data_IF_525450460215
#
_entry.id   IF_525450460215
#
_cell.length_a   1.000
_cell.length_b   1.000
_cell.length_c   1.000
_cell.angle_alpha   90.00
_cell.angle_beta   90.00
_cell.angle_gamma   90.00
#
_symmetry.space_group_name_H-M   'P 1'
#
loop_
_entity.id
_entity.type
_entity.pdbx_description
1 polymer ?
#
# COMPACT_ATOMS: atom_id res chain seq x y z
N UNK A 1 -10.01 -32.05 -33.07
CA UNK A 1 -10.41 -30.62 -32.98
C UNK A 1 -10.81 -30.09 -31.80
N UNK A 2 -10.07 -29.17 -30.87
CA UNK A 2 -10.78 -28.35 -29.95
C UNK A 2 -11.57 -27.02 -30.01
N UNK A 3 -13.20 -27.69 -29.50
CA UNK A 3 -14.68 -26.40 -30.04
C UNK A 3 -13.69 -26.06 -28.83
N UNK A 4 -13.04 -24.58 -29.01
CA UNK A 4 -13.14 -23.39 -27.91
C UNK A 4 -14.57 -22.86 -27.93
N UNK A 5 -15.49 -23.22 -26.81
CA UNK A 5 -16.97 -22.22 -26.95
C UNK A 5 -16.67 -21.07 -26.16
N UNK A 6 -16.52 -20.47 -26.96
CA UNK A 6 -16.72 -18.93 -27.04
C UNK A 6 -18.27 -18.39 -26.26
N UNK A 7 -18.29 -18.17 -24.62
CA UNK A 7 -19.38 -17.63 -24.32
C UNK A 7 -19.58 -16.11 -24.76
N UNK A 8 -20.04 -15.74 -25.74
CA UNK A 8 -20.53 -14.51 -25.78
C UNK A 8 -21.73 -14.13 -24.99
N UNK A 9 -21.38 -12.95 -24.44
CA UNK A 9 -22.28 -11.91 -23.70
C UNK A 9 -23.82 -12.97 -23.00
N UNK A 10 -23.72 -13.35 -21.57
CA UNK A 10 -24.12 -13.88 -20.84
C UNK A 10 -24.47 -12.32 -19.91
N UNK A 11 -25.38 -11.44 -20.79
CA UNK A 11 -26.23 -10.30 -19.81
C UNK A 11 -27.23 -11.10 -19.14
N UNK A 12 -27.12 -11.70 -18.20
CA UNK A 12 -27.74 -12.28 -17.18
C UNK A 12 -28.95 -11.09 -16.68
N UNK A 13 -30.27 -11.30 -17.69
CA UNK A 13 -31.66 -10.31 -17.35
C UNK A 13 -31.84 -11.28 -16.27
N UNK A 14 -32.02 -10.54 -15.26
CA UNK A 14 -32.91 -11.51 -14.18
C UNK A 14 -34.11 -10.16 -13.98
N UNK A 15 -35.51 -11.10 -13.59
CA UNK A 15 -36.43 -9.82 -12.96
C UNK A 15 -36.30 -10.09 -11.57
N UNK A 16 -36.70 -8.64 -10.76
CA UNK A 16 -36.72 -9.08 -9.35
C UNK A 16 -38.21 -9.59 -8.99
N UNK A 17 -38.33 -10.74 -7.96
CA UNK A 17 -39.70 -11.23 -7.26
C UNK A 17 -39.73 -9.76 -6.68
N UNK A 18 -40.95 -8.60 -6.78
CA UNK A 18 -40.98 -8.19 -6.23
C UNK A 18 -42.26 -8.63 -5.11
N UNK A 19 -42.33 -8.12 -3.69
CA UNK A 19 -43.19 -8.25 -3.12
C UNK A 19 -44.01 -7.17 -2.80
N UNK A 20 -44.89 -6.60 -2.50
CA UNK A 20 -46.34 -5.51 -2.18
C UNK A 20 -47.24 -6.40 -0.95
N UNK A 21 -46.92 -5.48 0.65
CA UNK A 21 -48.54 -5.80 1.20
C UNK A 21 -49.74 -5.75 0.34
N UNK A 22 -50.99 -6.59 0.53
CA UNK A 22 -52.15 -6.04 -0.06
C UNK A 22 -53.19 -5.41 0.06
N UNK A 23 -52.92 -4.99 1.69
CA UNK A 23 -53.18 -3.68 1.99
C UNK A 23 -52.52 -2.39 1.82
N UNK A 24 -51.50 -2.43 1.06
CA UNK A 24 -50.90 -1.33 0.07
C UNK A 24 -50.25 -0.60 1.29
N UNK A 25 -49.90 -1.15 2.35
CA UNK A 25 -49.07 0.02 3.58
C UNK A 25 -47.89 0.63 3.12
N UNK A 26 -47.72 1.45 3.76
CA UNK A 26 -46.99 2.91 3.36
C UNK A 26 -45.02 2.34 3.31
N UNK A 27 -44.76 0.85 3.47
CA UNK A 27 -43.54 0.14 3.70
C UNK A 27 -43.47 -0.07 1.71
N UNK A 28 -43.89 -0.12 0.99
CA UNK A 28 -43.62 0.14 -0.56
C UNK A 28 -43.78 -0.91 -1.09
N UNK A 29 -43.11 -1.35 -2.08
CA UNK A 29 -42.56 -2.48 -2.40
C UNK A 29 -41.47 -3.50 -2.12
N UNK A 30 -40.80 -3.92 -1.88
CA UNK A 30 -40.18 -4.98 -1.33
C UNK A 30 -39.21 -5.67 -2.27
N UNK A 31 -37.76 -6.39 -2.57
CA UNK A 31 -37.04 -7.47 -3.04
C UNK A 31 -37.19 -8.40 -1.67
N UNK A 32 -37.31 -9.17 -1.20
CA UNK A 32 -36.22 -10.06 -0.17
C UNK A 32 -35.66 -10.91 -0.38
N UNK A 33 -35.17 -10.97 -1.70
CA UNK A 33 -34.01 -11.62 -1.79
C UNK A 33 -32.57 -10.62 -2.23
N UNK A 34 -33.04 -9.54 -2.62
CA UNK A 34 -32.04 -8.60 -2.76
C UNK A 34 -31.25 -8.27 -0.92
N UNK A 35 -31.88 -8.62 -0.45
CA UNK A 35 -30.71 -8.81 1.15
C UNK A 35 -29.84 -10.10 1.44
N UNK A 36 -30.44 -10.93 0.86
CA UNK A 36 -29.90 -12.27 0.79
C UNK A 36 -28.45 -12.51 -0.16
N UNK A 37 -28.64 -11.41 -1.37
CA UNK A 37 -28.16 -11.26 -2.69
C UNK A 37 -26.98 -10.53 -2.13
N UNK A 38 -26.78 -9.73 -1.23
CA UNK A 38 -26.45 -8.75 -1.08
C UNK A 38 -26.17 -7.45 -1.69
N UNK A 39 -27.61 -7.01 -2.57
CA UNK A 39 -27.68 -6.20 -3.64
C UNK A 39 -27.98 -4.71 -2.89
N UNK A 40 -27.77 -3.83 -3.03
CA UNK A 40 -28.32 -2.63 -2.75
C UNK A 40 -28.60 -1.73 -3.19
N UNK A 41 -29.87 -0.82 -2.83
CA UNK A 41 -30.77 -0.39 -3.79
C UNK A 41 -30.07 0.68 -4.84
N UNK A 42 -30.41 0.62 -6.51
CA UNK A 42 -29.93 0.94 -7.69
C UNK A 42 -28.26 0.14 -7.95
N UNK A 43 -28.18 -0.64 -7.24
CA UNK A 43 -27.16 -1.50 -7.43
C UNK A 43 -27.17 -1.77 -9.15
N UNK A 44 -25.95 -1.06 -10.06
CA UNK A 44 -26.09 -1.13 -11.53
C UNK A 44 -25.06 -2.16 -11.87
N UNK A 45 -23.94 -2.67 -10.66
CA UNK A 45 -22.73 -3.08 -10.87
C UNK A 45 -22.52 -3.90 -9.91
N UNK A 46 -21.89 -5.53 -10.00
CA UNK A 46 -21.52 -6.44 -9.36
C UNK A 46 -20.67 -5.73 -7.96
N UNK A 47 -20.70 -6.14 -7.27
CA UNK A 47 -19.38 -5.92 -6.26
C UNK A 47 -17.90 -6.72 -6.57
N UNK A 48 -18.17 -7.52 -6.92
CA UNK A 48 -17.08 -8.67 -7.49
C UNK A 48 -16.40 -8.00 -8.68
N UNK A 49 -17.00 -7.61 -9.54
CA UNK A 49 -16.81 -6.69 -10.84
C UNK A 49 -16.32 -5.64 -10.47
N UNK A 50 -16.47 -4.86 -9.58
CA UNK A 50 -15.67 -3.56 -8.82
C UNK A 50 -14.44 -3.63 -8.36
N UNK A 51 -14.47 -4.81 -7.34
CA UNK A 51 -13.61 -5.38 -6.58
C UNK A 51 -12.01 -5.28 -8.17
N UNK A 52 -12.30 -6.51 -8.95
CA UNK A 52 -11.47 -6.90 -10.16
C UNK A 52 -10.94 -5.56 -11.07
N UNK A 53 -12.21 -4.53 -11.02
CA UNK A 53 -11.75 -3.15 -11.67
C UNK A 53 -10.67 -2.74 -11.01
N UNK A 54 -11.18 -2.51 -9.69
CA UNK A 54 -10.17 -1.69 -9.04
C UNK A 54 -8.51 -2.23 -8.75
N UNK A 55 -8.34 -3.67 -8.66
CA UNK A 55 -7.28 -4.24 -8.82
C UNK A 55 -6.59 -4.20 -10.12
N UNK A 56 -6.95 -4.53 -11.60
CA UNK A 56 -6.64 -3.86 -12.56
C UNK A 56 -6.16 -2.83 -12.43
N UNK A 57 -6.94 -1.71 -11.84
CA UNK A 57 -6.60 -0.05 -11.90
C UNK A 57 -5.24 0.15 -11.06
N UNK A 58 -4.79 -0.67 -10.27
CA UNK A 58 -3.76 -0.63 -9.99
C UNK A 58 -2.13 -0.89 -10.85
N UNK A 59 -2.22 -1.39 -11.91
CA UNK A 59 -0.97 -1.46 -12.72
C UNK A 59 -1.46 -1.19 -13.96
N UNK A 60 -2.54 -0.43 -14.13
CA UNK A 60 -2.78 0.21 -15.71
C UNK A 60 -3.73 1.28 -15.75
N UNK A 61 -3.54 2.44 -16.69
CA UNK A 61 -4.72 3.34 -16.54
C UNK A 61 -6.04 3.00 -16.75
N UNK A 62 -6.90 3.50 -16.19
CA UNK A 62 -8.63 3.32 -16.35
C UNK A 62 -9.13 3.10 -17.92
N UNK A 63 -8.75 3.75 -18.42
CA UNK A 63 -8.74 3.06 -19.80
C UNK A 63 -8.61 1.60 -20.36
N UNK A 64 -7.21 1.56 -20.31
CA UNK A 64 -6.32 -0.23 -20.15
C UNK A 64 -7.28 -0.45 -19.10
N UNK A 65 -7.56 -0.40 -18.05
CA UNK A 65 -8.11 -1.19 -17.30
C UNK A 65 -9.83 -1.72 -17.62
N UNK A 66 -10.41 -0.53 -18.05
CA UNK A 66 -11.97 -1.04 -19.05
C UNK A 66 -11.74 -1.98 -20.58
N UNK A 67 -10.75 -1.80 -21.20
CA UNK A 67 -10.50 -2.43 -22.58
C UNK A 67 -10.09 -3.91 -22.05
N UNK A 68 -8.96 -4.04 -20.87
CA UNK A 68 -8.85 -5.06 -20.23
C UNK A 68 -9.69 -6.10 -19.84
N UNK A 69 -10.56 -5.54 -18.86
CA UNK A 69 -11.74 -5.53 -18.67
C UNK A 69 -12.44 -6.41 -19.77
N UNK A 70 -12.96 -5.84 -20.48
CA UNK A 70 -13.74 -6.24 -21.58
C UNK A 70 -13.64 -7.04 -22.18
N UNK A 71 -11.91 -7.45 -22.64
CA UNK A 71 -11.75 -8.35 -23.42
C UNK A 71 -11.98 -9.83 -22.53
N UNK A 72 -11.85 -9.56 -21.09
CA UNK A 72 -11.52 -10.80 -20.47
C UNK A 72 -13.18 -11.38 -19.80
N UNK A 73 -13.88 -10.27 -19.37
CA UNK A 73 -15.41 -10.59 -19.10
C UNK A 73 -16.46 -10.14 -20.31
N UNK A 74 -16.14 -9.68 -21.05
CA UNK A 74 -17.09 -9.21 -22.40
C UNK A 74 -18.10 -8.28 -22.05
N UNK A 75 -17.67 -7.65 -20.61
CA UNK A 75 -18.44 -6.39 -20.20
C UNK A 75 -17.77 -5.42 -20.18
N UNK A 76 -18.73 -4.34 -21.01
CA UNK A 76 -18.00 -2.67 -21.31
C UNK A 76 -18.21 -2.45 -20.18
N UNK A 77 -16.93 -1.31 -19.58
CA UNK A 77 -16.97 -0.64 -18.18
C UNK A 77 -16.22 0.50 -18.78
N UNK A 78 -16.91 1.75 -18.61
CA UNK A 78 -16.05 2.90 -18.97
C UNK A 78 -14.95 3.46 -17.69
N UNK A 79 -14.03 4.08 -18.26
CA UNK A 79 -12.88 4.67 -17.16
C UNK A 79 -13.43 5.37 -16.13
N UNK A 80 -14.47 6.41 -16.86
CA UNK A 80 -15.26 6.75 -15.19
C UNK A 80 -15.21 6.11 -14.51
N UNK A 81 -16.01 5.06 -14.94
CA UNK A 81 -16.44 3.94 -13.53
C UNK A 81 -15.59 3.20 -12.72
N UNK A 82 -14.41 3.00 -13.68
CA UNK A 82 -13.63 2.45 -12.45
C UNK A 82 -13.17 3.39 -12.00
N UNK A 83 -12.74 4.76 -12.28
CA UNK A 83 -12.50 5.76 -11.56
C UNK A 83 -12.90 6.00 -10.39
N UNK A 84 -14.54 6.56 -10.57
CA UNK A 84 -15.52 6.11 -9.29
C UNK A 84 -15.63 5.09 -8.27
N UNK A 85 -15.36 3.60 -8.79
CA UNK A 85 -15.32 2.91 -7.69
C UNK A 85 -13.82 3.18 -7.07
N UNK A 86 -12.75 3.19 -7.44
CA UNK A 86 -11.35 3.61 -7.31
C UNK A 86 -11.33 4.76 -5.83
N UNK A 87 -12.51 5.78 -6.40
CA UNK A 87 -12.93 7.07 -5.29
C UNK A 87 -13.32 6.17 -4.07
N UNK A 88 -14.17 5.37 -4.67
CA UNK A 88 -14.94 4.82 -3.56
C UNK A 88 -14.56 4.20 -2.71
N UNK A 89 -13.83 2.82 -3.07
CA UNK A 89 -12.87 1.87 -2.44
C UNK A 89 -11.94 2.43 -1.63
N UNK A 90 -11.03 4.09 -2.25
CA UNK A 90 -10.06 4.96 -0.96
C UNK A 90 -11.08 5.58 -0.21
N UNK A 91 -12.21 6.29 -0.29
CA UNK A 91 -13.24 6.98 0.70
C UNK A 91 -13.31 5.73 1.81
N UNK A 92 -13.96 4.53 1.71
CA UNK A 92 -14.05 3.41 2.86
C UNK A 92 -12.98 3.08 3.35
N UNK A 93 -11.69 2.95 2.76
CA UNK A 93 -10.10 2.59 3.65
C UNK A 93 -10.03 3.88 4.64
N UNK A 94 -10.18 5.36 3.87
CA UNK A 94 -10.24 6.23 4.57
C UNK A 94 -10.83 6.65 5.59
N UNK A 95 -12.48 6.11 5.52
CA UNK A 95 -13.09 6.32 6.81
C UNK A 95 -12.90 5.19 7.91
N UNK A 96 -12.30 4.06 7.62
CA UNK A 96 -11.80 2.76 8.39
C UNK A 96 -10.73 3.09 8.94
N UNK A 97 -9.59 3.72 8.72
CA UNK A 97 -8.59 4.59 9.03
C UNK A 97 -8.56 5.68 9.91
N UNK A 98 -9.58 6.62 9.49
CA UNK A 98 -10.27 7.58 10.60
C UNK A 98 -10.41 6.86 12.01
N UNK A 99 -11.11 6.26 11.66
CA UNK A 99 -11.93 5.25 13.15
C UNK A 99 -10.88 4.84 13.93
N UNK A 100 -10.21 4.05 13.10
CA UNK A 100 -8.78 3.20 14.19
C UNK A 100 -8.09 4.51 14.37
N UNK A 101 -7.86 5.43 13.96
CA UNK A 101 -6.65 6.10 14.39
C UNK A 101 -7.62 7.03 15.85
N UNK A 102 -8.81 7.40 15.89
CA UNK A 102 -9.86 8.09 16.81
C UNK A 102 -10.14 7.10 17.36
N UNK A 103 -10.13 5.67 17.53
CA UNK A 103 -10.20 4.16 18.64
C UNK A 103 -8.99 4.65 19.17
N UNK A 104 -7.25 4.65 19.05
CA UNK A 104 -6.02 4.64 19.16
C UNK A 104 -5.85 5.89 20.30
N UNK A 105 -6.48 7.24 19.31
CA UNK A 105 -6.38 8.23 20.33
C UNK A 105 -7.00 7.95 21.67
N UNK A 106 -8.52 7.34 22.03
CA UNK A 106 -8.92 6.98 22.96
C UNK A 106 -8.25 5.77 23.80
N UNK A 107 -7.46 5.68 23.68
CA UNK A 107 -6.32 4.41 23.97
C UNK A 107 -7.09 3.01 23.85
N UNK A 108 -8.15 3.20 23.17
CA UNK A 108 -8.01 1.50 22.54
C UNK A 108 -7.29 1.31 21.32
N UNK A 109 -6.57 -0.39 22.09
CA UNK A 109 -5.39 -0.83 20.88
C UNK A 109 -5.96 -1.19 19.43
N UNK A 110 -5.31 -1.07 18.28
CA UNK A 110 -5.65 -2.40 17.43
C UNK A 110 -5.71 -3.58 17.78
N UNK A 111 -6.81 -4.34 17.31
CA UNK A 111 -5.94 -5.90 16.90
C UNK A 111 -4.86 -6.53 16.17
N UNK A 112 -4.16 -7.34 16.78
CA UNK A 112 -3.06 -7.51 15.51
C UNK A 112 -3.39 -8.39 14.53
N UNK A 113 -2.40 -8.01 13.55
CA UNK A 113 -3.11 -8.86 12.31
C UNK A 113 -2.71 -10.88 12.44
N UNK A 114 -3.60 -11.44 12.62
CA UNK A 114 -3.87 -12.79 12.03
C UNK A 114 -2.97 -13.24 11.05
N UNK A 115 -1.37 -14.00 11.48
CA UNK A 115 -0.31 -14.25 10.68
C UNK A 115 0.35 -15.58 11.73
N UNK A 116 0.74 -16.38 10.58
CA UNK A 116 0.86 -17.35 10.99
C UNK A 116 2.51 -17.80 12.30
N UNK A 117 2.44 -18.40 13.19
CA UNK A 117 3.17 -18.41 14.06
C UNK A 117 5.18 -18.03 13.56
N UNK A 118 4.97 -18.96 12.41
CA UNK A 118 6.44 -18.73 11.61
C UNK A 118 6.86 -17.36 11.30
N UNK A 119 5.78 -16.53 11.00
CA UNK A 119 5.75 -15.49 10.19
C UNK A 119 5.57 -14.37 11.41
N UNK A 120 5.22 -14.57 12.47
CA UNK A 120 5.30 -14.07 13.68
C UNK A 120 6.12 -13.97 14.08
N UNK A 121 6.86 -14.88 14.72
CA UNK A 121 8.98 -15.02 14.77
C UNK A 121 9.61 -14.29 13.97
N UNK A 122 9.65 -13.67 12.63
CA UNK A 122 10.34 -13.17 11.89
C UNK A 122 10.61 -11.82 12.74
N UNK A 123 11.76 -11.38 12.35
CA UNK A 123 12.00 -9.52 12.24
C UNK A 123 11.32 -9.17 11.69
N UNK A 124 10.92 -8.46 12.81
CA UNK A 124 10.22 -6.95 11.59
C UNK A 124 10.99 -5.95 11.13
N UNK A 125 10.94 -5.44 10.44
CA UNK A 125 11.51 -4.65 9.62
C UNK A 125 10.64 -3.62 9.13
N UNK A 126 10.80 -2.33 9.54
CA UNK A 126 9.88 -0.88 9.39
C UNK A 126 10.83 0.11 8.82
N UNK A 127 10.29 0.83 7.86
CA UNK A 127 11.28 1.78 6.97
C UNK A 127 10.21 2.85 6.36
N UNK A 128 10.66 4.22 6.07
CA UNK A 128 9.68 5.46 5.50
C UNK A 128 11.02 6.08 5.16
N UNK A 129 10.77 6.67 3.97
CA UNK A 129 10.48 7.53 2.46
C UNK A 129 9.54 8.66 2.00
N UNK A 130 10.19 9.60 1.85
CA UNK A 130 9.51 10.93 1.48
C UNK A 130 9.58 10.42 -0.65
N UNK A 131 8.53 10.04 -1.20
CA UNK A 131 8.30 9.99 -2.55
C UNK A 131 7.28 10.84 -3.62
N UNK A 132 8.34 11.62 -4.63
CA UNK A 132 7.28 12.84 -5.14
C UNK A 132 6.48 11.98 -6.22
N UNK A 133 5.20 12.31 -5.84
CA UNK A 133 3.74 11.69 -7.13
C UNK A 133 4.07 13.15 -7.83
N UNK A 134 3.46 12.73 -9.12
CA UNK A 134 2.96 13.52 -9.93
C UNK A 134 1.00 13.65 -10.05
N UNK A 135 1.28 14.76 -9.81
CA UNK A 135 -0.60 15.62 -9.76
C UNK A 135 -0.85 16.20 -10.23
N UNK A 136 -2.38 16.38 -11.30
CA UNK A 136 -2.90 17.23 -12.07
C UNK A 136 -3.29 18.17 -11.78
N UNK A 137 -2.40 19.73 -12.47
CA UNK A 137 -2.43 20.90 -12.12
C UNK A 137 -4.09 21.74 -11.35
N UNK A 138 -4.71 20.81 -11.81
CA UNK A 138 -6.62 21.44 -11.40
C UNK A 138 -7.11 20.00 -11.64
N UNK A 139 -8.34 19.85 -10.82
CA UNK A 139 -9.09 18.59 -11.11
C UNK A 139 -9.98 18.52 -12.73
N UNK A 140 -9.75 17.14 -12.81
CA UNK A 140 -10.62 16.92 -13.79
C UNK A 140 -10.27 17.25 -14.86
N UNK A 141 -8.46 17.99 -15.13
CA UNK A 141 -7.75 18.20 -16.40
C UNK A 141 -6.53 17.91 -16.35
N UNK A 142 -5.90 17.27 -17.52
CA UNK A 142 -4.37 17.21 -17.37
C UNK A 142 -3.57 18.36 -17.88
N UNK A 143 -4.40 19.46 -18.79
CA UNK A 143 -3.73 20.59 -18.75
C UNK A 143 -3.13 21.45 -17.84
N UNK A 144 -1.60 21.39 -18.51
CA UNK A 144 -0.57 22.24 -17.56
C UNK A 144 0.65 21.36 -17.34
N UNK A 145 1.48 22.57 -16.30
CA UNK A 145 2.63 21.92 -15.51
C UNK A 145 1.98 20.96 -14.65
N UNK A 146 2.39 19.63 -14.80
CA UNK A 146 2.50 18.42 -13.48
C UNK A 146 2.64 19.28 -12.37
N UNK A 147 1.70 19.15 -10.81
CA UNK A 147 2.16 19.37 -9.63
C UNK A 147 2.97 17.91 -8.91
N UNK A 148 4.21 18.18 -8.57
CA UNK A 148 4.91 17.01 -8.05
C UNK A 148 4.41 17.39 -6.50
N UNK A 149 3.88 16.23 -5.60
CA UNK A 149 3.86 16.44 -4.26
C UNK A 149 4.66 15.52 -3.58
N UNK A 150 5.01 15.39 -2.56
CA UNK A 150 5.59 14.45 -1.71
C UNK A 150 4.58 13.80 -0.65
N UNK A 151 4.77 12.46 -1.14
CA UNK A 151 4.26 11.63 -0.76
C UNK A 151 5.03 10.91 0.40
N UNK A 152 4.54 10.66 1.99
CA UNK A 152 4.96 10.16 2.70
C UNK A 152 4.91 8.79 3.07
N UNK A 153 5.89 7.36 2.83
CA UNK A 153 5.22 6.31 2.51
C UNK A 153 6.13 5.83 4.18
N UNK A 154 5.62 4.70 4.56
CA UNK A 154 6.39 3.68 5.62
C UNK A 154 5.76 2.00 5.03
N UNK A 155 7.07 1.13 5.02
CA UNK A 155 6.63 -0.01 5.16
C UNK A 155 7.17 -1.18 6.13
N UNK A 156 6.24 -1.92 6.23
CA UNK A 156 6.40 -3.08 7.56
C UNK A 156 6.44 -4.80 7.06
N UNK A 157 7.79 -5.23 7.19
CA UNK A 157 7.45 -6.31 6.62
C UNK A 157 8.31 -7.57 7.89
N UNK A 158 7.80 -8.90 7.24
CA UNK A 158 8.41 -9.73 7.94
C UNK A 158 9.87 -10.24 7.56
N UNK A 159 11.03 -10.53 8.02
CA UNK A 159 12.76 -10.75 7.50
C UNK A 159 12.54 -12.23 7.78
N UNK A 160 11.96 -13.28 6.87
CA UNK A 160 12.32 -14.23 6.74
C UNK A 160 13.77 -15.25 6.23
N UNK A 161 13.87 -16.45 6.04
CA UNK A 161 14.66 -17.24 4.94
C UNK A 161 13.72 -18.09 4.01
N UNK A 162 14.23 -18.20 2.85
CA UNK A 162 13.59 -19.35 2.23
C UNK A 162 14.91 -20.25 1.79
N UNK A 163 14.79 -21.74 1.40
CA UNK A 163 15.99 -22.37 1.10
C UNK A 163 15.12 -22.65 -0.38
N UNK A 164 16.52 -22.15 -1.35
CA UNK A 164 16.74 -22.20 -2.60
C UNK A 164 16.48 -23.81 -3.34
N UNK A 165 16.10 -24.19 -4.34
CA UNK A 165 16.67 -25.50 -4.99
C UNK A 165 18.10 -25.76 -4.99
N UNK A 166 18.80 -25.19 -5.03
CA UNK A 166 20.38 -25.32 -4.84
C UNK A 166 20.59 -25.46 -3.33
N UNK A 167 20.25 -25.59 -2.52
CA UNK A 167 20.05 -25.57 -0.96
C UNK A 167 20.54 -24.34 -0.30
N UNK A 168 20.79 -23.50 -0.89
CA UNK A 168 21.18 -22.13 -0.11
C UNK A 168 20.15 -21.77 0.72
N UNK A 169 20.51 -20.99 1.76
CA UNK A 169 19.45 -20.30 2.03
C UNK A 169 19.47 -18.74 1.98
N UNK A 170 18.78 -17.92 1.72
CA UNK A 170 18.57 -16.56 1.03
C UNK A 170 17.35 -15.95 1.83
N UNK A 171 17.74 -15.02 2.11
CA UNK A 171 16.20 -13.48 2.58
C UNK A 171 15.08 -13.75 1.74
N UNK A 172 14.08 -13.68 2.74
CA UNK A 172 12.76 -13.54 2.06
C UNK A 172 11.74 -12.21 2.47
N UNK A 173 11.45 -10.90 2.26
CA UNK A 173 10.42 -10.24 2.90
C UNK A 173 8.95 -11.25 2.48
N UNK A 174 8.13 -11.54 3.45
CA UNK A 174 6.92 -11.54 3.93
C UNK A 174 6.21 -10.31 4.44
N UNK A 175 5.02 -10.54 4.26
CA UNK A 175 4.07 -9.84 4.77
C UNK A 175 4.00 -8.10 4.56
N UNK A 176 3.97 -8.23 3.34
CA UNK A 176 4.12 -6.47 3.18
C UNK A 176 2.91 -5.28 3.66
N UNK A 177 3.54 -4.74 4.15
CA UNK A 177 2.64 -3.54 4.58
C UNK A 177 3.08 -2.08 4.21
N UNK A 178 1.95 -1.53 4.02
CA UNK A 178 2.37 0.14 3.41
C UNK A 178 1.18 0.95 3.97
N UNK A 179 1.58 1.95 4.93
CA UNK A 179 1.31 3.02 5.39
C UNK A 179 1.80 4.32 4.51
N UNK A 180 0.68 5.11 4.04
CA UNK A 180 0.87 6.11 3.18
C UNK A 180 0.34 7.08 3.27
N UNK A 181 0.78 8.86 3.02
CA UNK A 181 0.03 9.88 3.26
C UNK A 181 0.59 11.25 2.10
N UNK A 182 -0.20 11.58 1.96
CA UNK A 182 -0.36 12.94 1.22
C UNK A 182 0.18 14.21 2.27
N UNK A 183 0.56 14.55 3.23
CA UNK A 183 0.69 15.04 4.63
C UNK A 183 2.09 15.45 4.73
N UNK A 184 1.95 15.71 6.30
CA UNK A 184 3.00 15.97 6.69
C UNK A 184 3.95 15.11 7.93
N UNK A 185 4.83 14.58 8.35
CA UNK A 185 5.29 13.95 9.33
C UNK A 185 4.56 13.60 10.36
N UNK A 186 3.99 14.03 10.89
CA UNK A 186 2.93 13.89 11.67
C UNK A 186 1.80 12.74 11.46
N UNK A 187 1.34 13.45 10.74
CA UNK A 187 0.36 12.67 10.09
C UNK A 187 1.00 10.64 9.55
N UNK A 188 1.81 10.73 9.33
CA UNK A 188 2.66 9.56 8.71
C UNK A 188 3.18 8.88 10.09
N UNK A 189 3.44 9.87 11.28
CA UNK A 189 3.67 8.90 12.75
C UNK A 189 2.37 8.26 13.25
N UNK A 190 0.99 8.94 13.36
CA UNK A 190 0.30 8.23 13.64
C UNK A 190 -0.01 7.02 12.79
N UNK A 191 -0.20 6.65 11.43
CA UNK A 191 -0.41 5.60 10.83
C UNK A 191 0.62 4.66 10.80
N UNK A 192 1.93 4.77 10.96
CA UNK A 192 3.18 4.09 11.43
C UNK A 192 2.65 3.55 12.56
N UNK A 193 2.10 3.98 13.76
CA UNK A 193 2.40 3.62 15.05
C UNK A 193 1.08 2.88 15.04
N UNK A 194 -0.01 2.90 14.17
CA UNK A 194 -1.42 1.91 14.25
C UNK A 194 -0.69 1.04 13.61
N UNK A 195 0.18 1.21 12.17
CA UNK A 195 0.61 -0.08 11.70
C UNK A 195 1.47 -0.91 12.13
N UNK A 196 2.35 -0.44 13.17
CA UNK A 196 3.14 -0.92 14.16
C UNK A 196 2.82 -2.01 15.46
N UNK A 197 1.68 -1.48 15.87
CA UNK A 197 0.84 -2.12 16.55
C UNK A 197 0.44 -3.06 15.99
N UNK A 198 -0.48 -3.22 14.96
CA UNK A 198 -1.18 -4.00 13.97
C UNK A 198 -0.30 -5.26 13.71
N UNK A 199 1.25 -5.05 13.26
CA UNK A 199 2.56 -5.54 13.19
C UNK A 199 2.71 -6.25 14.09
N UNK A 200 2.34 -6.12 15.77
CA UNK A 200 3.11 -6.45 16.78
C UNK A 200 4.21 -6.12 17.43
N UNK A 201 4.51 -5.32 16.95
CA UNK A 201 6.00 -3.95 17.61
C UNK A 201 6.32 -4.31 18.62
N UNK A 202 5.40 -4.45 19.73
CA UNK A 202 6.17 -4.77 20.65
C UNK A 202 5.78 -6.67 21.17
N UNK A 203 5.56 -6.95 20.52
CA UNK A 203 5.48 -8.35 20.59
C UNK A 203 7.10 -9.40 19.72
N UNK A 204 7.35 -8.70 18.61
CA UNK A 204 8.00 -9.69 18.14
C UNK A 204 9.47 -9.51 18.28
N UNK A 205 10.25 -10.71 18.17
CA UNK A 205 11.95 -10.70 18.54
C UNK A 205 12.55 -9.69 18.63
N UNK A 206 12.59 -9.20 17.42
CA UNK A 206 13.21 -8.51 16.81
C UNK A 206 12.53 -7.16 15.99
N UNK A 207 12.69 -5.64 16.28
CA UNK A 207 12.36 -4.91 15.11
C UNK A 207 13.71 -3.96 14.89
N UNK A 208 13.20 -3.69 13.63
CA UNK A 208 14.16 -2.79 12.98
C UNK A 208 14.07 -1.57 12.40
N UNK A 209 14.19 -0.47 12.61
CA UNK A 209 13.78 0.73 11.95
C UNK A 209 14.96 1.06 10.99
N UNK A 210 14.52 1.10 9.56
CA UNK A 210 15.50 1.34 8.79
C UNK A 210 15.21 2.49 7.93
N UNK A 211 15.73 3.83 8.25
CA UNK A 211 15.45 4.91 7.33
C UNK A 211 16.66 5.83 6.74
N UNK A 212 16.75 6.59 6.10
CA UNK A 212 17.44 7.73 5.66
C UNK A 212 17.82 8.78 6.69
N UNK A 213 19.19 9.85 6.59
CA UNK A 213 19.41 10.32 8.08
C UNK A 213 18.27 11.53 8.03
N UNK A 214 16.88 11.33 7.51
CA UNK A 214 16.13 12.82 7.70
C UNK A 214 15.87 12.88 8.76
N UNK A 215 16.07 14.22 9.57
CA UNK A 215 15.98 14.65 10.80
C UNK A 215 14.51 14.38 11.38
N UNK A 216 13.42 14.63 10.72
CA UNK A 216 12.41 14.33 10.82
C UNK A 216 11.80 12.62 10.71
N UNK A 217 12.61 12.00 10.16
CA UNK A 217 12.23 10.49 10.35
C UNK A 217 12.97 9.86 11.68
N UNK A 218 13.87 10.51 12.09
CA UNK A 218 14.84 10.23 13.29
C UNK A 218 14.29 10.90 14.62
N UNK A 219 13.21 11.77 14.70
CA UNK A 219 12.19 12.13 15.49
C UNK A 219 10.83 11.50 15.47
N UNK A 220 10.26 10.85 14.62
CA UNK A 220 9.62 9.90 14.63
C UNK A 220 9.62 9.02 15.30
N UNK A 221 11.26 8.12 15.00
CA UNK A 221 11.88 7.06 15.97
C UNK A 221 11.96 7.30 17.20
N UNK A 222 12.55 8.64 17.23
CA UNK A 222 12.93 8.82 18.78
C UNK A 222 11.78 8.74 19.84
N UNK A 223 10.71 9.61 19.13
CA UNK A 223 9.32 9.67 19.96
C UNK A 223 8.28 7.99 20.32
N UNK A 224 8.86 7.16 19.56
CA UNK A 224 7.87 5.89 19.09
C UNK A 224 8.00 4.87 19.20
N UNK A 225 9.33 4.46 18.51
CA UNK A 225 9.69 3.75 18.04
C UNK A 225 11.18 2.83 19.01
N UNK A 226 12.21 3.89 19.33
CA UNK A 226 13.48 3.69 20.11
C UNK A 226 13.33 2.70 21.11
N UNK A 227 11.98 2.88 21.83
CA UNK A 227 12.32 1.61 22.81
C UNK A 227 12.00 0.62 22.15
N UNK A 228 11.46 0.31 21.19
CA UNK A 228 11.01 -1.71 20.67
C UNK A 228 11.84 -2.12 19.46
N UNK A 229 12.54 -0.72 18.70
CA UNK A 229 13.56 -0.91 17.53
C UNK A 229 14.49 -0.58 17.77
N UNK A 230 15.45 -1.32 16.82
CA UNK A 230 17.31 -0.73 16.57
C UNK A 230 17.38 0.15 15.10
N UNK A 231 17.54 1.36 15.61
CA UNK A 231 17.52 2.48 14.22
C UNK A 231 18.94 2.33 13.58
N UNK A 232 18.75 1.75 12.23
CA UNK A 232 19.58 1.56 11.36
C UNK A 232 19.83 2.52 10.28
N UNK A 233 21.01 3.45 10.12
CA UNK A 233 21.24 4.55 9.26
C UNK A 233 21.08 3.25 7.56
N UNK A 234 20.18 3.78 6.43
CA UNK A 234 20.21 3.08 5.61
C UNK A 234 21.29 3.54 4.74
N UNK A 235 22.39 2.17 4.03
CA UNK A 235 23.34 2.00 3.47
C UNK A 235 23.55 3.30 2.24
N UNK A 236 22.72 3.25 1.38
CA UNK A 236 22.40 3.48 0.42
C UNK A 236 22.44 5.09 0.48
N UNK A 237 21.96 5.57 1.63
CA UNK A 237 21.78 7.02 2.25
C UNK A 237 23.32 7.43 2.59
N UNK A 238 23.88 6.59 3.43
CA UNK A 238 24.66 7.05 4.04
C UNK A 238 25.96 7.26 2.86
N UNK A 239 26.06 6.42 2.11
CA UNK A 239 27.12 6.27 0.61
C UNK A 239 26.70 7.64 0.10
N UNK A 240 25.60 7.79 -0.29
CA UNK A 240 25.51 9.20 -0.90
C UNK A 240 26.25 10.38 0.08
N UNK A 241 26.09 10.52 1.29
CA UNK A 241 26.35 11.45 1.86
C UNK A 241 27.91 11.43 2.03
N UNK A 242 28.49 10.11 2.06
CA UNK A 242 29.79 10.27 2.52
C UNK A 242 30.41 10.58 1.11
N UNK A 243 29.71 9.94 -0.44
CA UNK A 243 30.19 10.70 -1.38
C UNK A 243 30.04 12.23 -1.61
N UNK A 244 29.10 13.18 -1.18
CA UNK A 244 29.01 14.21 -1.44
C UNK A 244 29.83 15.01 -0.56
N UNK A 245 30.29 14.83 0.83
CA UNK A 245 31.47 15.34 1.38
C UNK A 245 32.81 14.97 0.75
N UNK A 246 33.21 14.09 0.25
CA UNK A 246 34.61 13.78 -0.30
C UNK A 246 34.45 14.47 -1.87
N UNK A 247 33.32 14.44 -2.59
CA UNK A 247 33.50 15.26 -3.85
C UNK A 247 34.23 17.17 -3.31
N UNK A 248 33.36 17.39 -2.01
CA UNK A 248 34.04 18.66 -1.69
C UNK A 248 35.25 18.44 -1.30
N UNK A 249 35.67 17.56 -0.79
CA UNK A 249 37.09 17.66 -0.08
C UNK A 249 38.18 17.44 -1.29
N UNK A 250 37.85 16.18 -1.78
CA UNK A 250 38.98 15.86 -2.63
C UNK A 250 39.02 16.15 -3.95
N UNK A 251 37.54 17.01 -4.42
CA UNK A 251 37.67 17.42 -5.73
C UNK A 251 36.98 15.79 -6.51
N UNK A 252 35.61 16.25 -6.87
CA UNK A 252 34.77 15.41 -7.40
C UNK A 252 35.43 14.72 -8.41
N UNK A 253 36.17 15.37 -9.51
CA UNK A 253 36.72 15.01 -10.66
C UNK A 253 37.97 14.11 -10.51
N UNK A 254 38.85 14.16 -9.42
CA UNK A 254 39.91 13.03 -9.20
C UNK A 254 39.72 11.34 -9.26
N UNK A 255 40.83 10.94 -9.32
CA UNK A 255 41.75 9.74 -8.73
C UNK A 255 41.06 9.32 -7.89
N UNK A 256 41.73 10.06 -6.92
CA UNK A 256 42.13 10.40 -5.33
C UNK A 256 40.62 10.21 -4.89
N UNK A 257 39.68 10.83 -5.01
CA UNK A 257 37.95 11.20 -4.84
C UNK A 257 37.95 9.32 -4.95
N UNK A 258 37.79 9.36 -6.26
CA UNK A 258 36.95 8.02 -6.38
C UNK A 258 37.61 6.56 -5.68
N UNK A 259 38.49 6.81 -5.67
CA UNK A 259 39.34 5.82 -5.00
C UNK A 259 38.78 5.61 -3.57
N UNK A 260 38.87 6.74 -2.75
CA UNK A 260 38.73 6.63 -1.41
C UNK A 260 37.30 6.30 -1.07
N UNK A 261 36.57 6.82 -1.63
CA UNK A 261 35.02 6.81 -1.93
C UNK A 261 34.68 4.99 -1.82
N UNK A 262 35.07 4.48 -2.89
CA UNK A 262 35.35 3.29 -3.44
C UNK A 262 35.90 1.78 -2.00
N UNK A 263 36.69 2.72 -1.75
CA UNK A 263 37.69 2.24 -0.32
C UNK A 263 36.95 1.85 1.23
N UNK A 264 36.44 2.96 1.20
CA UNK A 264 35.05 3.40 2.10
C UNK A 264 33.71 2.66 1.89
N UNK A 265 33.69 2.77 1.42
CA UNK A 265 32.27 2.14 0.67
C UNK A 265 32.35 0.50 0.74
N UNK A 266 33.22 -0.23 0.19
CA UNK A 266 33.73 -1.29 0.71
C UNK A 266 34.11 -1.92 1.71
N UNK A 267 34.61 -1.04 2.37
CA UNK A 267 34.59 -1.42 3.84
C UNK A 267 33.54 -1.48 5.21
N UNK A 268 32.72 -0.18 4.45
CA UNK A 268 31.22 -0.15 5.00
C UNK A 268 30.30 -1.33 4.28
N UNK A 269 30.30 -2.01 3.30
CA UNK A 269 29.66 -2.63 2.82
C UNK A 269 30.19 -4.11 3.64
N UNK A 270 31.54 -4.74 3.24
CA UNK A 270 32.07 -6.02 3.98
C UNK A 270 31.49 -6.25 5.59
N UNK A 271 31.53 -5.13 5.95
CA UNK A 271 31.09 -5.33 7.81
C UNK A 271 29.40 -5.05 8.36
N UNK A 272 29.03 -5.66 7.24
CA UNK A 272 27.57 -5.83 6.75
C UNK A 272 26.77 -7.26 6.28
N UNK A 273 28.08 -8.06 5.65
CA UNK A 273 27.99 -9.23 5.74
C UNK A 273 28.44 -10.24 6.55
#
# INVERSE_FOLDING_TARGET
>A
MNTYLFFRNCLIKWERRLGRCSNKCVIGQVAPLDKELGLASNQKSDVGLQQVACLVAIFVPFETAGMLLQQMTGIEISSQAIWEWVQSAGQRMMNCLKVELEELAAGKEPELEEMSAEIAAQTLLTGSDGVMAPFRPQAKTAMGKTKWREVKVAIFVRLGTVRTRAGKQIPRLHRHRVAAVLGNIDDLSERMWLEGLKQGVREAPQVVWLSDGARGLWRLFDERFQPYAIGILGFYHAAQNVWSGVKVWLDGRTTQCQEWFTETVQRGGNALE
#
